data_IF_718850912462
#
_entry.id   IF_718850912462
#
_cell.length_a   1.000
_cell.length_b   1.000
_cell.length_c   1.000
_cell.angle_alpha   90.00
_cell.angle_beta   90.00
_cell.angle_gamma   90.00
#
_symmetry.space_group_name_H-M   'P 1'
#
loop_
_entity.id
_entity.type
_entity.pdbx_description
1 polymer ?
#
# COMPACT_ATOMS: atom_id res chain seq x y z
N UNK A 1 -4.60 -12.21 11.54
CA UNK A 1 -5.29 -11.62 10.04
C UNK A 1 -4.73 -12.85 9.13
N UNK A 2 -5.38 -12.98 8.50
CA UNK A 2 -5.08 -13.83 7.22
C UNK A 2 -4.45 -13.20 6.05
N UNK A 3 -3.63 -13.84 5.10
CA UNK A 3 -2.67 -12.86 4.46
C UNK A 3 -3.59 -12.07 3.43
N UNK A 4 -4.96 -13.10 3.07
CA UNK A 4 -5.89 -12.69 1.76
C UNK A 4 -6.40 -11.27 2.39
N UNK A 5 -6.78 -11.31 3.62
CA UNK A 5 -7.33 -10.26 4.51
C UNK A 5 -6.54 -8.86 4.37
N UNK A 6 -5.45 -9.33 4.39
CA UNK A 6 -4.25 -7.89 4.69
C UNK A 6 -4.43 -7.35 3.08
N UNK A 7 -3.92 -8.48 2.17
CA UNK A 7 -4.40 -8.38 0.91
C UNK A 7 -5.06 -7.30 0.44
N UNK A 8 -6.08 -7.69 0.56
CA UNK A 8 -8.27 -6.60 0.14
C UNK A 8 -8.12 -5.49 0.98
N UNK A 9 -7.29 -5.60 2.49
CA UNK A 9 -7.54 -3.99 2.87
C UNK A 9 -6.32 -3.12 2.40
N UNK A 10 -5.07 -3.73 2.12
CA UNK A 10 -4.28 -3.09 1.08
C UNK A 10 -4.85 -1.93 -0.26
N UNK A 11 -5.32 -2.95 -0.96
CA UNK A 11 -5.94 -3.32 -2.24
C UNK A 11 -7.17 -2.15 -2.30
N UNK A 12 -8.04 -1.87 -1.16
CA UNK A 12 -9.03 -0.75 -1.03
C UNK A 12 -8.34 0.21 -0.84
N UNK A 13 -7.30 0.39 0.15
CA UNK A 13 -6.62 1.34 0.42
C UNK A 13 -5.71 2.54 -0.80
N UNK A 14 -5.75 1.78 -1.38
CA UNK A 14 -4.87 2.06 -2.78
C UNK A 14 -5.28 2.43 -3.45
N UNK A 15 -6.70 1.56 -3.83
CA UNK A 15 -8.26 2.27 -4.55
C UNK A 15 -8.66 3.32 -4.35
N UNK A 16 -8.70 3.80 -3.08
CA UNK A 16 -9.12 4.95 -2.80
C UNK A 16 -8.62 6.21 -2.65
N UNK A 17 -7.12 6.07 -2.55
CA UNK A 17 -6.26 7.01 -2.24
C UNK A 17 -5.65 7.25 -3.28
N UNK A 18 -5.39 6.48 -4.31
CA UNK A 18 -4.79 7.22 -5.98
C UNK A 18 -6.07 7.18 -6.77
N UNK A 19 -7.53 6.77 -6.70
CA UNK A 19 -9.01 6.84 -7.23
C UNK A 19 -8.77 5.87 -8.13
N UNK A 20 -8.33 4.77 -8.40
CA UNK A 20 -8.50 3.55 -8.98
C UNK A 20 -9.26 2.44 -8.60
N UNK A 21 -9.71 1.47 -9.59
CA UNK A 21 -10.57 0.28 -9.25
C UNK A 21 -9.86 -0.84 -8.58
N UNK A 22 -10.04 -1.35 -7.33
CA UNK A 22 -9.42 -2.57 -6.76
C UNK A 22 -9.48 -3.44 -8.14
N UNK A 23 -9.74 -3.96 -9.31
CA UNK A 23 -10.11 -4.62 -10.33
C UNK A 23 -8.94 -4.46 -10.85
N UNK A 24 -8.03 -3.11 -11.09
CA UNK A 24 -7.08 -2.89 -11.83
C UNK A 24 -5.42 -2.66 -10.64
N UNK A 25 -5.73 -3.35 -9.95
CA UNK A 25 -4.93 -3.45 -8.51
C UNK A 25 -4.26 -4.52 -8.77
N UNK A 26 -3.13 -4.99 -9.52
CA UNK A 26 -2.53 -6.21 -9.27
C UNK A 26 -1.34 -5.87 -8.09
N UNK A 27 -0.59 -7.41 -7.48
CA UNK A 27 0.83 -7.20 -6.57
C UNK A 27 1.77 -6.98 -7.41
N UNK A 28 2.06 -6.51 -8.37
CA UNK A 28 2.94 -6.05 -9.31
C UNK A 28 3.16 -4.74 -9.50
N UNK A 29 1.75 -4.11 -9.16
CA UNK A 29 1.25 -2.89 -9.95
C UNK A 29 2.54 -1.87 -9.25
N UNK A 30 2.97 -1.05 -9.96
CA UNK A 30 3.81 -0.07 -9.45
C UNK A 30 3.09 0.96 -9.13
N UNK A 31 2.97 1.91 -7.55
CA UNK A 31 2.05 3.22 -7.26
C UNK A 31 2.51 4.07 -8.47
N UNK A 32 3.76 4.43 -9.11
CA UNK A 32 3.96 5.39 -9.87
C UNK A 32 3.46 5.13 -11.40
N UNK A 33 4.77 4.17 -11.60
CA UNK A 33 5.01 3.61 -13.00
C UNK A 33 3.20 3.27 -13.32
N UNK A 34 2.75 2.27 -12.63
CA UNK A 34 1.17 1.51 -13.02
C UNK A 34 0.04 2.57 -12.69
N UNK A 35 0.33 2.99 -11.99
CA UNK A 35 -1.37 3.26 -10.73
C UNK A 35 -1.26 4.80 -10.88
N UNK A 36 0.18 5.63 -11.61
CA UNK A 36 -0.04 7.02 -12.04
C UNK A 36 0.02 8.16 -10.43
N UNK A 37 0.73 7.12 -9.35
CA UNK A 37 0.74 8.12 -8.44
C UNK A 37 2.13 8.89 -8.05
N UNK A 38 1.82 9.77 -7.78
CA UNK A 38 2.87 11.00 -7.20
C UNK A 38 3.59 10.95 -5.91
N UNK A 39 4.41 11.54 -6.25
CA UNK A 39 5.36 11.25 -4.44
C UNK A 39 4.16 12.24 -3.28
N UNK A 40 3.13 12.82 -3.88
CA UNK A 40 1.97 13.29 -2.85
C UNK A 40 1.53 11.76 -2.07
N UNK A 41 0.91 11.51 -3.30
CA UNK A 41 -0.08 10.37 -3.47
C UNK A 41 0.74 9.34 -2.77
N UNK A 42 1.86 8.90 -2.77
CA UNK A 42 2.43 7.77 -2.24
C UNK A 42 3.15 8.52 -0.68
N UNK A 43 3.31 9.19 -0.42
CA UNK A 43 2.74 9.96 1.09
C UNK A 43 1.33 9.79 1.81
N UNK A 44 1.03 10.30 1.08
CA UNK A 44 -0.93 9.89 1.92
C UNK A 44 -1.06 8.50 1.84
N UNK A 45 -0.83 7.59 0.96
CA UNK A 45 -0.90 6.21 0.73
C UNK A 45 0.05 5.43 1.99
N UNK A 46 0.90 5.99 2.39
CA UNK A 46 1.82 5.33 3.34
C UNK A 46 1.11 5.91 4.60
N UNK A 47 0.81 6.74 5.21
CA UNK A 47 -0.03 7.34 5.99
C UNK A 47 -1.43 6.84 6.29
N UNK A 48 -1.98 6.26 5.41
CA UNK A 48 -3.67 5.50 5.25
C UNK A 48 -3.04 4.38 5.68
N UNK A 49 -1.85 3.36 5.21
CA UNK A 49 -1.65 2.46 5.55
C UNK A 49 -1.17 2.11 6.74
N UNK A 50 -0.28 2.54 7.62
CA UNK A 50 -0.17 3.25 8.86
C UNK A 50 -1.37 3.20 10.13
N UNK A 51 -2.93 4.28 9.54
CA UNK A 51 -3.89 4.45 9.93
C UNK A 51 -4.79 2.89 10.45
N UNK A 52 -4.64 2.32 9.18
CA UNK A 52 -5.52 1.30 8.80
C UNK A 52 -5.14 0.11 9.54
N UNK A 53 -3.76 -0.25 10.07
CA UNK A 53 -2.87 -1.07 10.39
C UNK A 53 -2.31 -0.76 11.23
N UNK A 54 -2.47 0.54 11.91
CA UNK A 54 -1.97 0.51 13.16
C UNK A 54 -0.36 0.24 14.16
N UNK A 55 0.41 0.88 12.54
CA UNK A 55 1.96 0.51 12.35
C UNK A 55 2.05 1.82 12.12
N UNK A 56 3.89 2.45 12.51
CA UNK A 56 4.16 2.96 11.86
C UNK A 56 5.14 2.74 11.07
N UNK A 57 5.69 3.72 9.89
CA UNK A 57 6.07 3.23 8.71
C UNK A 57 7.33 4.43 8.56
N UNK A 58 8.68 4.00 8.97
CA UNK A 58 9.75 5.17 9.21
C UNK A 58 9.55 5.44 7.49
N UNK A 59 10.43 6.58 7.39
CA UNK A 59 10.53 7.40 6.28
C UNK A 59 11.68 6.97 4.90
N UNK A 60 12.32 5.99 5.56
CA UNK A 60 13.22 5.04 4.99
C UNK A 60 12.76 3.98 4.83
N UNK A 61 11.89 3.22 5.29
CA UNK A 61 11.03 2.17 4.88
C UNK A 61 10.00 2.34 3.59
N UNK A 62 9.29 3.24 4.03
CA UNK A 62 8.16 4.10 3.04
C UNK A 62 8.52 4.10 1.78
N UNK A 63 9.96 4.90 0.78
CA UNK A 63 10.72 5.01 0.09
C UNK A 63 10.93 3.93 -0.44
N UNK A 64 11.43 2.17 0.08
CA UNK A 64 11.77 1.06 -0.30
C UNK A 64 10.20 0.20 -0.84
N UNK A 65 8.72 1.43 -0.62
CA UNK A 65 7.42 0.61 -0.82
C UNK A 65 6.80 1.46 -1.88
N UNK A 66 7.10 0.71 -3.60
CA UNK A 66 6.78 1.20 -4.51
C UNK A 66 5.99 0.14 -5.27
N UNK A 67 5.86 -0.79 -4.84
CA UNK A 67 4.93 -2.05 -5.33
C UNK A 67 3.39 -2.59 -4.61
N UNK A 68 2.48 -2.11 -5.18
CA UNK A 68 1.58 -3.19 -4.06
C UNK A 68 2.24 -4.41 -3.10
N UNK A 69 2.57 -5.41 -4.09
CA UNK A 69 3.28 -6.43 -3.11
C UNK A 69 3.95 -6.21 -1.73
N UNK A 70 5.16 -4.76 -2.15
CA UNK A 70 5.87 -4.43 -1.17
C UNK A 70 5.47 -3.95 0.01
N UNK A 71 4.12 -3.34 -0.44
CA UNK A 71 3.19 -2.69 1.29
C UNK A 71 2.42 -4.28 1.50
N UNK A 72 1.82 -5.07 1.00
CA UNK A 72 1.42 -5.98 1.28
C UNK A 72 2.61 -6.65 2.16
N UNK A 73 3.77 -7.19 1.72
CA UNK A 73 4.83 -7.68 2.59
C UNK A 73 5.30 -6.90 3.72
N UNK A 74 5.56 -5.56 3.80
CA UNK A 74 5.72 -4.73 4.74
C UNK A 74 4.50 -4.61 6.07
N UNK A 75 3.35 -4.83 5.77
CA UNK A 75 2.25 -4.66 6.82
C UNK A 75 1.95 -5.96 7.26
N UNK A 76 2.68 -7.20 6.32
CA UNK A 76 2.65 -8.24 6.93
C UNK A 76 3.38 -9.04 7.81
N UNK A 77 4.72 -7.96 7.85
CA UNK A 77 5.54 -8.27 8.29
C UNK A 77 5.75 -7.98 10.02
N UNK A 78 5.22 -6.22 9.79
CA UNK A 78 5.16 -6.02 10.73
C UNK A 78 3.66 -6.28 12.04
N UNK A 79 2.61 -6.89 11.38
CA UNK A 79 1.16 -7.11 12.50
C UNK A 79 2.08 -8.68 12.66
N UNK A 80 3.15 -9.46 12.74
CA UNK A 80 3.49 -10.31 12.59
C UNK A 80 4.40 -10.05 14.56
#
# INVERSE_FOLDING_TARGET
MKMSDIEDRVKKIVAEQLGVKEDEITKEASFIDDLGADSLDTVELVMALEEEFDCEIPDEEAEGITTVQQAIDYVTKNLD
#
